data_IF_637367853869
#
_entry.id   IF_637367853869
#
_cell.length_a   1.000
_cell.length_b   1.000
_cell.length_c   1.000
_cell.angle_alpha   90.00
_cell.angle_beta   90.00
_cell.angle_gamma   90.00
#
_symmetry.space_group_name_H-M   'P 1'
#
loop_
_entity.id
_entity.type
_entity.pdbx_description
1 polymer ?
#
# COMPACT_ATOMS: atom_id res chain seq x y z
N UNK A 1 -56.59 0.63 14.58
CA UNK A 1 -55.84 1.38 13.33
C UNK A 1 -54.20 1.55 13.71
N UNK A 2 -53.36 0.62 13.21
CA UNK A 2 -51.92 0.74 13.40
C UNK A 2 -51.70 0.50 11.87
N UNK A 3 -50.68 1.42 10.88
CA UNK A 3 -50.24 0.74 9.81
C UNK A 3 -48.71 0.10 9.89
N UNK A 4 -48.29 -0.72 9.42
CA UNK A 4 -47.58 -1.15 8.16
C UNK A 4 -46.37 -1.10 8.50
N UNK A 5 -45.29 -1.16 9.51
CA UNK A 5 -43.91 -1.56 9.39
C UNK A 5 -43.28 -2.74 10.10
N UNK A 6 -44.27 -3.93 10.02
CA UNK A 6 -43.76 -5.41 10.91
C UNK A 6 -43.40 -6.49 9.51
N UNK A 7 -43.83 -6.20 8.35
CA UNK A 7 -44.01 -7.05 7.41
C UNK A 7 -42.62 -6.48 6.28
N UNK A 8 -41.42 -6.83 6.69
CA UNK A 8 -40.29 -7.15 5.09
C UNK A 8 -39.30 -7.39 6.26
N UNK A 9 -39.25 -8.80 6.77
CA UNK A 9 -39.40 -10.12 5.89
C UNK A 9 -37.91 -9.66 4.59
N UNK A 10 -36.69 -9.34 5.42
CA UNK A 10 -35.40 -10.15 4.79
C UNK A 10 -34.47 -10.47 5.66
N UNK A 11 -34.68 -11.33 6.66
CA UNK A 11 -33.36 -12.17 7.53
C UNK A 11 -32.32 -12.71 6.06
N UNK A 12 -31.21 -11.67 6.35
CA UNK A 12 -30.35 -13.13 6.37
C UNK A 12 -29.45 -12.95 4.36
N UNK A 13 -29.35 -11.65 4.05
CA UNK A 13 -27.84 -11.77 2.67
C UNK A 13 -27.93 -9.91 2.66
N UNK A 14 -26.94 -9.74 3.25
CA UNK A 14 -26.48 -8.43 2.76
C UNK A 14 -25.46 -8.11 3.38
N UNK A 15 -24.28 -8.34 3.61
CA UNK A 15 -23.13 -8.47 3.50
C UNK A 15 -22.97 -6.65 4.06
N UNK A 16 -22.58 -6.61 5.44
CA UNK A 16 -21.41 -5.39 5.41
C UNK A 16 -20.46 -4.88 4.82
N UNK A 17 -20.41 -5.14 3.48
CA UNK A 17 -19.52 -4.30 3.05
C UNK A 17 -19.32 -2.75 3.39
N UNK A 18 -19.25 -2.55 4.51
CA UNK A 18 -18.99 -1.23 4.57
C UNK A 18 -17.84 -0.49 3.96
N UNK A 19 -18.09 -0.22 2.46
CA UNK A 19 -17.38 0.72 2.02
C UNK A 19 -17.09 1.65 2.94
N UNK A 20 -15.94 1.95 3.74
CA UNK A 20 -15.86 2.86 4.66
C UNK A 20 -15.31 4.18 3.74
N UNK A 21 -16.08 5.11 3.43
CA UNK A 21 -15.85 6.29 2.47
C UNK A 21 -15.28 7.31 3.89
N UNK A 22 -13.80 7.08 2.60
CA UNK A 22 -12.96 8.01 3.30
C UNK A 22 -13.12 9.46 2.88
N UNK A 23 -13.39 10.20 3.80
CA UNK A 23 -13.41 11.83 3.60
C UNK A 23 -12.13 12.23 3.82
N UNK A 24 -11.34 12.68 2.39
CA UNK A 24 -10.29 13.77 2.05
C UNK A 24 -10.63 15.07 2.37
N UNK A 25 -9.80 15.91 2.79
CA UNK A 25 -9.85 17.65 2.56
C UNK A 25 -9.79 18.09 1.32
N UNK A 26 -10.45 19.23 1.18
CA UNK A 26 -10.24 19.75 -0.72
C UNK A 26 -9.06 19.62 -1.32
N UNK A 27 -8.63 18.99 -2.12
CA UNK A 27 -7.51 19.38 -2.74
C UNK A 27 -6.76 17.94 -2.66
N UNK A 28 -7.09 16.72 -1.73
CA UNK A 28 -6.30 15.52 -1.58
C UNK A 28 -6.85 14.74 -2.24
N UNK A 29 -5.80 13.45 -2.10
CA UNK A 29 -6.71 12.51 -2.83
C UNK A 29 -6.75 11.25 -1.87
N UNK A 30 -7.76 10.33 -2.08
CA UNK A 30 -7.80 9.33 -1.47
C UNK A 30 -6.76 7.56 -1.80
N UNK A 31 -6.02 7.01 -0.97
CA UNK A 31 -4.49 6.33 -1.35
C UNK A 31 -5.07 4.67 -0.36
N UNK A 32 -6.33 4.03 -0.80
CA UNK A 32 -6.45 3.29 0.04
C UNK A 32 -6.66 3.25 1.86
N UNK A 33 -7.46 4.50 1.66
CA UNK A 33 -8.12 4.63 2.93
C UNK A 33 -7.30 6.28 3.79
N UNK A 34 -6.05 6.56 2.60
CA UNK A 34 -5.15 6.90 3.77
C UNK A 34 -5.27 8.64 1.97
N UNK A 35 -5.62 9.60 2.91
CA UNK A 35 -5.44 10.80 1.87
C UNK A 35 -4.18 11.47 1.88
N UNK A 36 -3.87 11.82 0.80
CA UNK A 36 -2.41 12.37 0.34
C UNK A 36 -2.52 13.72 -0.49
N UNK A 37 -1.53 14.75 -0.60
CA UNK A 37 -1.41 15.53 -1.90
C UNK A 37 -1.02 15.06 -3.27
N UNK A 38 -1.60 15.25 -4.11
CA UNK A 38 -1.25 14.82 -5.11
C UNK A 38 -0.05 15.57 -6.00
N UNK A 39 0.06 16.61 -5.14
CA UNK A 39 1.39 17.43 -6.02
C UNK A 39 2.53 17.13 -5.53
N UNK A 40 2.47 16.46 -4.26
CA UNK A 40 3.76 15.98 -3.65
C UNK A 40 4.01 15.10 -3.48
N UNK A 41 2.99 14.26 -3.50
CA UNK A 41 3.26 12.86 -3.23
C UNK A 41 2.03 11.72 -4.45
N UNK A 42 2.71 10.72 -4.31
CA UNK A 42 1.82 9.20 -5.05
C UNK A 42 1.55 8.24 -4.47
N UNK A 43 0.58 7.72 -5.17
CA UNK A 43 -0.26 6.77 -4.09
C UNK A 43 0.33 5.18 -4.83
N UNK A 44 0.98 4.37 -3.40
CA UNK A 44 1.55 3.10 -4.12
C UNK A 44 0.12 2.26 -3.32
N UNK A 45 0.53 0.76 -4.24
CA UNK A 45 -0.26 -0.42 -3.78
C UNK A 45 -1.51 -0.40 -2.06
N UNK A 46 -0.56 0.17 -1.26
CA UNK A 46 -1.15 0.61 0.05
C UNK A 46 -0.27 1.67 1.07
N UNK A 47 -0.14 2.97 0.50
CA UNK A 47 1.56 3.18 0.68
C UNK A 47 1.47 4.26 0.12
N UNK A 48 1.31 5.62 0.59
CA UNK A 48 1.88 7.05 0.27
C UNK A 48 3.50 7.24 0.22
N UNK A 49 3.76 7.88 -1.26
CA UNK A 49 5.08 8.32 -1.03
C UNK A 49 5.44 9.54 -1.48
N UNK A 50 6.03 10.03 -1.22
CA UNK A 50 6.78 11.56 -1.92
C UNK A 50 6.88 11.52 -3.43
N UNK A 51 7.04 12.13 -4.29
CA UNK A 51 6.66 12.07 -5.48
C UNK A 51 8.57 11.84 -5.92
N UNK A 52 9.41 11.83 -5.34
CA UNK A 52 10.83 11.85 -5.65
C UNK A 52 11.25 9.89 -5.08
N UNK A 53 10.35 9.62 -4.46
CA UNK A 53 10.25 8.34 -4.10
C UNK A 53 9.68 6.93 -5.04
N UNK A 54 9.97 5.72 -4.85
CA UNK A 54 9.85 4.83 -5.33
C UNK A 54 8.67 3.62 -4.60
N UNK A 55 8.18 2.86 -4.82
CA UNK A 55 7.24 2.10 -3.89
C UNK A 55 7.79 0.81 -3.76
N UNK A 56 8.06 0.24 -3.36
CA UNK A 56 8.72 -1.73 -2.89
C UNK A 56 8.01 -2.61 -1.83
N UNK A 57 6.62 -3.44 -2.52
CA UNK A 57 6.28 -4.14 -1.54
C UNK A 57 5.46 -2.88 -0.61
N UNK A 58 4.79 -2.16 -0.96
CA UNK A 58 4.17 -1.07 0.38
C UNK A 58 5.01 -0.19 1.13
N UNK A 59 6.48 -0.20 0.29
CA UNK A 59 7.61 0.59 1.23
C UNK A 59 8.03 1.75 0.55
N UNK A 60 7.96 3.00 1.06
CA UNK A 60 8.85 3.92 -0.27
C UNK A 60 10.35 3.81 -0.35
N UNK A 61 11.05 4.30 -0.91
CA UNK A 61 12.39 3.70 -1.01
C UNK A 61 12.65 4.72 -2.22
N UNK A 62 13.95 5.40 -1.93
CA UNK A 62 14.72 6.20 -2.84
C UNK A 62 15.20 5.75 -3.90
N UNK A 63 14.61 6.08 -5.00
CA UNK A 63 15.70 5.39 -6.42
C UNK A 63 16.48 5.58 -6.71
N UNK A 64 17.71 6.74 -5.64
CA UNK A 64 18.85 7.50 -6.25
C UNK A 64 19.53 6.35 -5.88
N UNK A 65 19.40 5.70 -4.44
CA UNK A 65 20.16 5.44 -3.33
C UNK A 65 20.41 4.27 -3.13
N UNK A 66 18.90 3.76 -3.43
CA UNK A 66 18.39 2.37 -3.07
C UNK A 66 17.69 1.34 -4.57
N UNK A 67 17.69 -0.33 -4.52
CA UNK A 67 16.90 -1.02 -5.50
C UNK A 67 15.89 -1.43 -5.02
N UNK A 68 14.63 -2.15 -5.70
CA UNK A 68 13.69 -2.80 -5.23
C UNK A 68 14.30 -4.06 -5.94
N UNK A 69 14.51 -5.00 -5.32
CA UNK A 69 15.07 -6.52 -5.71
C UNK A 69 14.28 -7.44 -4.86
N UNK A 70 13.61 -7.90 -5.61
CA UNK A 70 12.61 -9.70 -4.90
C UNK A 70 12.06 -8.65 -4.07
N UNK A 71 11.44 -7.97 -3.93
CA UNK A 71 10.78 -7.16 -2.74
C UNK A 71 11.41 -6.54 -1.79
N UNK A 72 12.31 -6.74 -1.67
CA UNK A 72 13.64 -6.28 -1.14
C UNK A 72 13.58 -5.37 -1.29
N UNK A 73 14.07 -3.78 -0.37
CA UNK A 73 14.68 -2.48 -0.77
C UNK A 73 15.92 -2.70 -0.16
N UNK A 74 16.91 -2.61 -1.16
CA UNK A 74 18.48 -2.87 -0.88
C UNK A 74 19.13 -1.46 -1.23
N UNK A 75 20.57 -1.31 -0.99
CA UNK A 75 21.11 0.18 -1.48
C UNK A 75 21.37 0.03 -2.49
N UNK A 76 21.76 0.50 -3.51
CA UNK A 76 21.99 0.66 -5.19
C UNK A 76 23.54 -0.24 -5.09
N UNK A 77 23.87 -1.18 -5.74
CA UNK A 77 24.60 -2.01 -5.54
C UNK A 77 25.05 -3.38 -4.97
N UNK A 78 23.89 -3.86 -4.03
CA UNK A 78 23.92 -4.45 -3.14
C UNK A 78 22.57 -5.58 -3.75
N UNK A 79 22.27 -7.19 -3.43
CA UNK A 79 21.04 -7.24 -3.96
C UNK A 79 20.32 -8.50 -2.94
N UNK A 80 19.25 -8.69 -3.59
CA UNK A 80 18.34 -9.62 -2.22
C UNK A 80 18.56 -10.71 -2.70
N UNK A 81 18.45 -11.86 -1.04
CA UNK A 81 18.49 -12.99 -0.69
C UNK A 81 17.99 -13.35 0.03
N UNK A 82 16.59 -13.88 0.10
CA UNK A 82 15.43 -14.54 1.00
C UNK A 82 15.13 -13.21 1.82
N UNK A 83 15.05 -11.87 1.61
CA UNK A 83 14.55 -10.94 2.24
C UNK A 83 15.69 -9.79 2.66
N UNK A 84 16.94 -10.45 2.49
CA UNK A 84 18.11 -9.48 3.00
C UNK A 84 19.11 -9.17 2.09
N UNK A 85 19.61 -8.27 2.27
CA UNK A 85 20.41 -7.66 1.14
C UNK A 85 22.14 -8.11 1.63
N UNK A 86 22.46 -8.40 0.20
CA UNK A 86 24.19 -8.80 0.87
C UNK A 86 24.83 -8.28 -0.22
N UNK A 87 26.17 -7.94 -0.48
CA UNK A 87 26.99 -7.23 -1.28
C UNK A 87 27.67 -8.29 -2.14
N UNK A 88 27.07 -8.73 -3.32
CA UNK A 88 27.27 -10.09 -4.43
C UNK A 88 29.13 -9.44 -5.05
N UNK A 89 30.15 -8.58 -4.77
CA UNK A 89 31.44 -8.53 -5.00
C UNK A 89 32.23 -9.35 -3.64
N UNK A 90 31.73 -9.74 -2.79
CA UNK A 90 31.98 -10.56 -1.88
C UNK A 90 31.43 -11.75 -0.88
N UNK A 91 29.95 -11.41 -1.11
CA UNK A 91 29.25 -12.76 -0.38
C UNK A 91 28.42 -13.16 -1.72
N UNK A 92 27.94 -14.51 -0.88
CA UNK A 92 26.80 -15.44 -2.24
C UNK A 92 25.46 -15.68 -1.35
N UNK A 93 24.32 -15.76 -2.17
CA UNK A 93 23.60 -15.72 -1.36
C UNK A 93 23.14 -17.58 -1.22
N UNK A 94 23.41 -18.23 -0.46
CA UNK A 94 22.97 -19.60 0.05
C UNK A 94 21.68 -19.64 0.75
N UNK A 95 21.15 -19.97 -0.14
CA UNK A 95 19.93 -20.68 0.26
C UNK A 95 19.71 -21.88 0.88
N UNK A 96 19.12 -22.63 2.23
CA UNK A 96 19.14 -23.38 2.98
C UNK A 96 17.86 -24.46 2.42
#
# INVERSE_FOLDING_TARGET
MPPLIIIAAVLLIGFHTSLEATLCSRGQANCNGLCYDPHRQICGSNTVCDKTQSVCNGLCYDPIQQICESNTICNRGQRACDGQCYDPTWEACAKK
#
